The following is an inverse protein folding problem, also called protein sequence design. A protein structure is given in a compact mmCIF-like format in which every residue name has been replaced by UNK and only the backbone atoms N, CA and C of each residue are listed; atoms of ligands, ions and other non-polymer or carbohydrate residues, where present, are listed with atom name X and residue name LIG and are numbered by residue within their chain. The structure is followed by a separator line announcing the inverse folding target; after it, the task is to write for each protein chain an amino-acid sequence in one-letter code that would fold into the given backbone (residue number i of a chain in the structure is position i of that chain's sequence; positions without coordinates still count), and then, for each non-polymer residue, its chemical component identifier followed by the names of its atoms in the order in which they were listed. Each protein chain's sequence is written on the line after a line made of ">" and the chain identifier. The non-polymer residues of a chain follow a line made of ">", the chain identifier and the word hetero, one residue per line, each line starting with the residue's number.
data_IF_298304782774
#
_entry.id   IF_298304782774
#
_cell.length_a   1.000
_cell.length_b   1.000
_cell.length_c   1.000
_cell.angle_alpha   90.00
_cell.angle_beta   90.00
_cell.angle_gamma   90.00
#
_symmetry.space_group_name_H-M   'P 1'
#
loop_
_entity.id
_entity.type
_entity.pdbx_description
1 polymer ?
#
# COMPACT_ATOMS: atom_id res chain seq x y z
N UNK A 1 -27.09 -12.47 40.50
CA UNK A 1 -26.10 -11.70 40.01
C UNK A 1 -25.30 -12.01 39.25
N UNK A 2 -24.85 -13.70 39.04
CA UNK A 2 -23.72 -13.98 38.60
C UNK A 2 -24.11 -13.55 37.29
N UNK A 3 -25.62 -13.38 36.52
CA UNK A 3 -25.70 -13.13 34.83
C UNK A 3 -24.65 -11.81 34.53
N UNK A 4 -25.18 -10.83 35.49
CA UNK A 4 -24.78 -9.72 35.13
C UNK A 4 -23.13 -10.09 35.00
N UNK A 5 -22.23 -10.65 35.78
CA UNK A 5 -20.79 -11.04 35.56
C UNK A 5 -20.15 -11.78 34.45
N UNK A 6 -21.07 -12.25 34.01
CA UNK A 6 -21.08 -12.95 32.82
C UNK A 6 -21.00 -11.82 31.39
N UNK A 7 -21.75 -11.12 31.47
CA UNK A 7 -22.26 -10.52 30.50
C UNK A 7 -21.41 -9.48 30.24
N UNK A 8 -20.65 -8.97 31.49
CA UNK A 8 -19.23 -7.84 31.05
C UNK A 8 -18.26 -8.64 31.09
N UNK A 9 -18.32 -10.10 31.14
CA UNK A 9 -16.75 -10.66 30.75
C UNK A 9 -16.54 -11.30 29.48
N UNK A 10 -18.21 -11.00 29.10
CA UNK A 10 -18.38 -11.65 27.13
C UNK A 10 -18.39 -9.86 26.46
N UNK A 11 -19.21 -8.92 27.02
CA UNK A 11 -18.37 -7.50 26.65
C UNK A 11 -16.76 -7.25 26.66
N UNK A 12 -15.74 -7.39 27.91
CA UNK A 12 -14.85 -7.24 27.76
C UNK A 12 -13.64 -8.24 26.82
N UNK A 13 -14.41 -9.72 26.38
CA UNK A 13 -13.62 -10.64 25.85
C UNK A 13 -14.06 -9.66 24.19
N UNK A 14 -15.41 -9.34 23.36
CA UNK A 14 -15.74 -8.90 22.34
C UNK A 14 -14.67 -7.85 22.26
N UNK A 15 -14.39 -6.55 23.23
CA UNK A 15 -13.50 -5.55 23.02
C UNK A 15 -12.60 -6.00 22.63
N UNK A 16 -11.80 -6.82 23.29
CA UNK A 16 -10.48 -7.55 23.34
C UNK A 16 -10.28 -8.18 21.55
N UNK A 17 -11.18 -8.59 21.22
CA UNK A 17 -11.00 -9.17 19.89
C UNK A 17 -10.89 -7.75 18.48
N UNK A 18 -11.80 -6.71 19.10
CA UNK A 18 -12.20 -5.65 18.26
C UNK A 18 -10.70 -5.07 17.90
N UNK A 19 -10.28 -4.97 18.94
CA UNK A 19 -8.31 -4.20 18.64
C UNK A 19 -7.35 -5.21 18.00
N UNK A 20 -7.09 -6.46 17.43
CA UNK A 20 -6.58 -7.58 17.05
C UNK A 20 -5.97 -7.13 15.66
N UNK A 21 -6.49 -6.49 14.98
CA UNK A 21 -5.41 -6.20 13.52
C UNK A 21 -4.98 -5.08 13.34
N UNK A 22 -3.69 -5.32 13.10
CA UNK A 22 -2.72 -4.04 12.71
C UNK A 22 -3.50 -3.80 11.18
N UNK A 23 -4.15 -2.56 10.97
CA UNK A 23 -4.61 -2.43 9.83
C UNK A 23 -3.27 -1.43 9.43
N UNK A 24 -3.16 -1.98 7.89
CA UNK A 24 -1.68 -1.36 7.17
C UNK A 24 -2.48 0.00 7.00
N UNK A 25 -1.68 1.39 7.59
CA UNK A 25 -2.08 2.48 7.73
C UNK A 25 -1.53 2.63 6.21
N UNK A 26 -2.84 2.79 4.89
CA UNK A 26 -2.07 3.32 3.45
C UNK A 26 -1.05 4.48 3.53
N UNK A 27 0.01 4.27 2.79
CA UNK A 27 0.74 5.82 2.47
C UNK A 27 0.45 6.78 1.39
N UNK A 28 -0.01 7.37 1.44
CA UNK A 28 -0.21 8.48 0.54
C UNK A 28 0.74 9.70 0.21
N UNK A 29 0.59 9.94 -0.82
CA UNK A 29 1.51 11.47 -0.83
C UNK A 29 0.75 11.89 -2.44
N UNK A 30 1.11 13.10 -2.47
CA UNK A 30 0.38 14.38 -3.08
C UNK A 30 1.44 14.70 -4.11
N UNK A 31 1.39 14.35 -5.81
CA UNK A 31 2.14 15.05 -6.66
C UNK A 31 1.36 15.90 -7.62
N UNK A 32 2.27 16.58 -7.94
CA UNK A 32 1.78 18.03 -8.48
C UNK A 32 2.27 17.66 -10.05
N UNK A 33 1.44 17.24 -10.81
CA UNK A 33 1.41 17.03 -12.20
C UNK A 33 1.70 18.70 -12.98
N UNK A 34 2.24 18.99 -13.29
CA UNK A 34 2.51 20.25 -14.58
C UNK A 34 2.46 19.91 -15.55
N UNK A 35 1.26 19.39 -15.96
CA UNK A 35 0.49 19.50 -17.53
C UNK A 35 -0.27 20.43 -18.11
N UNK A 36 0.28 21.79 -17.40
CA UNK A 36 -0.47 22.90 -17.69
C UNK A 36 -1.65 23.46 -17.05
N UNK A 37 -2.21 22.26 -16.52
CA UNK A 37 -3.56 22.25 -15.64
C UNK A 37 -3.36 22.44 -14.43
N UNK A 38 -2.37 22.65 -13.53
CA UNK A 38 -1.85 22.49 -12.34
C UNK A 38 -2.75 21.33 -11.80
N UNK A 39 -2.42 19.64 -12.10
CA UNK A 39 -3.65 19.35 -11.78
C UNK A 39 -2.82 18.30 -10.28
N UNK A 40 -3.30 18.10 -9.26
CA UNK A 40 -2.83 17.51 -8.19
C UNK A 40 -3.19 15.69 -8.03
N UNK A 41 -2.39 15.20 -7.94
CA UNK A 41 -2.23 13.56 -7.93
C UNK A 41 -2.39 13.26 -6.55
N UNK A 42 -3.18 11.94 -5.97
CA UNK A 42 -2.94 11.56 -4.88
C UNK A 42 -2.73 10.13 -4.96
N UNK A 43 -1.86 9.64 -4.56
CA UNK A 43 -1.15 8.24 -4.91
C UNK A 43 -1.09 7.53 -3.39
N UNK A 44 -2.05 6.15 -3.42
CA UNK A 44 -2.01 5.73 -2.10
C UNK A 44 -1.72 4.37 -1.91
N UNK A 45 -0.68 3.62 -1.14
CA UNK A 45 -0.16 2.12 -1.10
C UNK A 45 -1.10 1.80 -0.48
N UNK A 46 -2.06 0.61 -0.84
CA UNK A 46 -3.13 0.00 0.00
C UNK A 46 -2.58 -1.33 0.55
N UNK A 47 -1.94 -1.72 -0.04
CA UNK A 47 -0.79 -3.07 0.23
C UNK A 47 0.30 -3.05 -0.57
N UNK A 48 1.57 -3.74 0.55
CA UNK A 48 2.79 -4.00 -0.10
C UNK A 48 3.64 -5.36 0.21
N UNK A 49 3.89 -6.30 -0.41
CA UNK A 49 4.63 -7.14 -0.26
C UNK A 49 6.00 -7.29 -0.79
N UNK A 50 6.92 -7.50 -0.02
CA UNK A 50 8.15 -8.04 -0.75
C UNK A 50 8.54 -9.15 -0.75
N UNK A 51 9.16 -9.63 -1.79
CA UNK A 51 9.43 -10.90 -2.79
C UNK A 51 10.22 -11.05 -1.73
N UNK A 52 9.83 -12.60 -1.39
CA UNK A 52 11.02 -13.63 -0.86
C UNK A 52 12.49 -13.85 -1.51
N UNK A 53 11.93 -14.42 -2.75
CA UNK A 53 13.31 -14.57 -3.76
C UNK A 53 14.05 -13.33 -4.22
N UNK A 54 13.38 -12.12 -4.30
CA UNK A 54 13.92 -10.40 -5.02
C UNK A 54 13.81 -10.05 -3.51
N UNK A 55 14.68 -9.18 -3.11
CA UNK A 55 14.71 -8.28 -2.57
C UNK A 55 14.40 -6.86 -3.11
N UNK A 56 14.66 -6.87 -4.71
CA UNK A 56 14.51 -5.51 -5.31
C UNK A 56 12.78 -5.35 -5.32
N UNK A 57 11.83 -6.32 -5.52
CA UNK A 57 10.93 -7.09 -5.64
C UNK A 57 9.32 -6.72 -5.09
N UNK A 58 8.82 -6.09 -6.06
CA UNK A 58 7.64 -5.32 -4.66
C UNK A 58 6.20 -5.69 -5.35
N UNK A 59 5.26 -6.18 -4.62
CA UNK A 59 3.69 -6.67 -5.24
C UNK A 59 2.77 -5.62 -4.36
N UNK A 60 2.33 -4.58 -5.16
CA UNK A 60 1.75 -3.54 -4.40
C UNK A 60 0.37 -3.44 -5.28
N UNK A 61 -0.78 -3.14 -3.88
CA UNK A 61 -2.14 -2.87 -4.62
C UNK A 61 -1.79 -0.98 -4.62
N UNK A 62 -2.21 -0.22 -5.28
CA UNK A 62 -2.09 1.42 -5.49
C UNK A 62 -3.08 1.70 -5.53
N UNK A 63 -3.97 2.78 -5.09
CA UNK A 63 -4.91 3.76 -5.55
C UNK A 63 -4.43 5.09 -6.04
N UNK A 64 -5.28 5.52 -7.32
CA UNK A 64 -4.25 7.08 -7.93
C UNK A 64 -5.77 7.67 -7.62
N UNK A 65 -5.64 8.76 -6.98
CA UNK A 65 -7.01 9.93 -6.72
C UNK A 65 -8.69 8.84 -6.42
N UNK A 66 -8.02 8.27 -6.10
CA UNK A 66 -9.16 7.23 -5.04
C UNK A 66 -9.65 5.88 -5.84
N UNK A 67 -8.90 5.40 -7.02
CA UNK A 67 -9.41 4.76 -7.89
C UNK A 67 -8.50 3.37 -7.54
N UNK A 68 -8.65 2.53 -7.43
CA UNK A 68 -7.87 1.26 -6.65
C UNK A 68 -7.33 0.39 -7.96
N UNK A 69 -6.29 0.27 -8.34
CA UNK A 69 -5.48 -0.17 -9.71
C UNK A 69 -5.21 -1.79 -8.92
N UNK A 70 -5.59 -2.53 -9.88
CA UNK A 70 -4.56 -3.58 -9.90
C UNK A 70 -3.51 -4.16 -9.62
N UNK A 71 -3.44 -5.51 -8.60
CA UNK A 71 -1.93 -5.49 -7.67
C UNK A 71 -1.03 -5.46 -9.20
N UNK A 72 0.31 -4.71 -8.85
CA UNK A 72 1.23 -4.95 -9.96
C UNK A 72 2.71 -5.53 -9.50
N UNK A 73 3.50 -6.08 -9.86
CA UNK A 73 5.37 -6.32 -9.58
C UNK A 73 5.70 -5.06 -9.63
N UNK A 74 6.44 -4.43 -8.54
CA UNK A 74 7.48 -2.87 -9.20
C UNK A 74 9.03 -3.46 -8.83
N UNK A 75 9.51 -3.98 -10.26
CA UNK A 75 11.15 -4.12 -10.02
C UNK A 75 11.93 -2.73 -9.29
N UNK A 76 11.91 -2.32 -8.30
CA UNK A 76 12.93 -1.07 -7.76
C UNK A 76 14.65 -1.63 -8.69
N UNK A 77 15.03 -2.35 -9.02
CA UNK A 77 16.46 -2.75 -9.78
C UNK A 77 16.58 -2.30 -10.80
N UNK A 78 15.24 -2.73 -11.71
CA UNK A 78 15.46 -2.39 -12.95
C UNK A 78 14.51 -1.24 -13.22
N UNK A 79 13.97 -0.70 -12.47
CA UNK A 79 12.74 0.72 -12.98
C UNK A 79 11.97 0.37 -13.54
N UNK A 80 10.90 -1.24 -13.81
CA UNK A 80 9.56 -1.66 -14.05
C UNK A 80 8.89 -1.97 -13.76
N UNK A 81 7.68 -2.08 -13.94
CA UNK A 81 6.28 -3.08 -13.60
C UNK A 81 6.39 -4.03 -14.38
N UNK A 82 5.47 -4.54 -13.88
CA UNK A 82 4.87 -5.79 -14.13
C UNK A 82 3.43 -6.04 -13.95
N UNK A 83 2.48 -5.37 -15.24
CA UNK A 83 1.17 -5.74 -15.27
C UNK A 83 0.70 -7.41 -15.13
N UNK A 84 -0.98 -7.42 -14.60
CA UNK A 84 -1.23 -8.62 -14.39
C UNK A 84 -1.60 -9.51 -15.49
N UNK A 85 -1.23 -9.14 -16.41
CA UNK A 85 -1.25 -9.83 -17.93
C UNK A 85 0.63 -9.75 -18.31
N UNK A 86 1.28 -9.72 -17.70
CA UNK A 86 2.72 -10.07 -18.28
C UNK A 86 3.11 -9.09 -18.93
N UNK A 87 2.58 -7.70 -19.07
CA UNK A 87 3.38 -6.54 -19.79
C UNK A 87 4.27 -6.17 -19.04
N UNK A 88 5.82 -5.61 -19.53
CA UNK A 88 6.87 -4.98 -18.26
C UNK A 88 6.32 -3.36 -18.95
N UNK A 89 6.88 -2.72 -18.16
CA UNK A 89 6.61 -1.12 -18.83
C UNK A 89 7.61 -0.71 -17.93
N UNK A 90 8.48 0.13 -18.08
CA UNK A 90 9.30 1.10 -17.77
C UNK A 90 8.40 2.06 -16.39
N UNK A 91 8.99 2.51 -15.39
CA UNK A 91 8.52 3.33 -14.52
C UNK A 91 8.29 4.76 -15.33
N UNK A 92 7.16 5.53 -14.88
CA UNK A 92 7.28 6.57 -15.86
C UNK A 92 7.44 7.86 -14.83
N UNK A 93 7.98 9.60 -14.82
CA UNK A 93 7.47 10.00 -14.09
C UNK A 93 6.47 10.37 -13.24
N UNK A 94 6.31 10.10 -11.85
CA UNK A 94 5.44 10.09 -10.64
C UNK A 94 4.49 8.80 -11.01
N UNK A 95 5.25 7.79 -11.34
CA UNK A 95 4.38 6.39 -11.20
C UNK A 95 4.13 5.81 -10.09
N UNK A 96 3.22 5.19 -9.28
CA UNK A 96 3.75 4.54 -7.88
C UNK A 96 4.39 4.02 -7.79
N UNK A 97 5.41 3.29 -8.72
CA UNK A 97 6.70 2.62 -8.70
C UNK A 97 7.88 3.17 -7.85
N UNK A 98 8.25 4.96 -8.02
CA UNK A 98 9.27 5.43 -8.03
C UNK A 98 8.67 6.12 -6.17
N UNK A 99 7.67 6.02 -5.77
CA UNK A 99 7.13 6.16 -4.65
C UNK A 99 7.18 4.53 -3.62
N UNK A 100 6.50 3.78 -4.04
CA UNK A 100 7.53 2.41 -3.30
C UNK A 100 8.94 2.08 -3.54
N UNK A 101 9.61 2.71 -4.39
CA UNK A 101 10.74 2.11 -4.15
C UNK A 101 12.07 3.09 -3.78
N UNK A 102 11.40 4.33 -3.63
CA UNK A 102 12.14 5.49 -2.61
C UNK A 102 11.64 5.19 -0.93
N UNK A 103 10.61 4.85 -1.04
CA UNK A 103 9.69 4.24 0.48
C UNK A 103 10.64 3.35 1.22
N UNK A 104 11.04 2.30 0.37
CA UNK A 104 12.02 1.47 0.97
C UNK A 104 13.05 1.59 1.11
N UNK A 105 14.11 2.03 0.10
CA UNK A 105 15.43 3.00 0.16
C UNK A 105 15.56 3.71 1.46
N UNK A 106 14.55 4.54 1.65
CA UNK A 106 14.56 5.39 2.69
C UNK A 106 14.64 4.77 4.23
N UNK A 107 13.79 3.23 4.48
CA UNK A 107 13.83 3.11 5.45
C UNK A 107 14.87 2.27 5.89
N UNK A 108 15.77 1.56 5.24
CA UNK A 108 17.05 0.90 4.86
C UNK A 108 18.05 1.99 5.14
N UNK A 109 18.29 2.86 5.56
CA UNK A 109 19.14 4.08 6.11
C UNK A 109 19.07 4.30 8.02
#
# INVERSE_FOLDING_TARGET
>A
MSRIKYIIFLLLLILSFSVGYPAFASVCRNYDVYDGLHLRHQICILSINRSAKNYWEYRATVSVDGVKRPTEVYNCRERVKVQKNGTVLPFEQKDPGEMICSFFNSSRR
#
